data_IF_229353866351
#
_entry.id   IF_229353866351
#
_cell.length_a   1.000
_cell.length_b   1.000
_cell.length_c   1.000
_cell.angle_alpha   90.00
_cell.angle_beta   90.00
_cell.angle_gamma   90.00
#
_symmetry.space_group_name_H-M   'P 1'
#
loop_
_entity.id
_entity.type
_entity.pdbx_description
1 polymer ?
#
# COMPACT_ATOMS: atom_id res chain seq x y z
N UNK A 1 -34.96 -0.51 -11.14
CA UNK A 1 -34.27 -0.54 -9.86
C UNK A 1 -32.94 -1.35 -10.21
N UNK A 2 -32.11 -0.81 -10.81
CA UNK A 2 -30.70 -1.48 -11.58
C UNK A 2 -29.92 -2.13 -10.31
N UNK A 3 -29.90 -3.51 -10.49
CA UNK A 3 -29.20 -4.45 -9.45
C UNK A 3 -27.80 -4.20 -9.37
N UNK A 4 -27.28 -3.68 -8.25
CA UNK A 4 -25.97 -3.31 -8.33
C UNK A 4 -25.00 -4.35 -7.92
N UNK A 5 -25.17 -5.46 -8.88
CA UNK A 5 -25.17 -6.86 -8.67
C UNK A 5 -23.45 -6.66 -7.98
N UNK A 6 -22.91 -7.78 -7.23
CA UNK A 6 -21.45 -8.04 -6.97
C UNK A 6 -20.43 -8.21 -8.43
N UNK A 7 -19.24 -7.93 -8.04
CA UNK A 7 -18.18 -7.45 -9.61
C UNK A 7 -18.33 -9.01 -9.53
N UNK A 8 -18.50 -9.54 -11.20
CA UNK A 8 -18.13 -11.33 -11.60
C UNK A 8 -16.68 -11.52 -10.85
N UNK A 9 -16.82 -12.11 -9.73
CA UNK A 9 -15.49 -12.93 -8.80
C UNK A 9 -14.24 -13.48 -10.07
N UNK A 10 -13.30 -13.16 -10.11
CA UNK A 10 -11.99 -13.80 -10.89
C UNK A 10 -11.88 -15.61 -10.34
N UNK A 11 -11.81 -16.43 -10.94
CA UNK A 11 -11.56 -17.87 -10.09
C UNK A 11 -10.74 -17.47 -8.67
N UNK A 12 -11.38 -18.49 -7.49
CA UNK A 12 -10.81 -18.69 -6.30
C UNK A 12 -10.64 -17.54 -5.67
N UNK A 13 -11.43 -16.33 -6.10
CA UNK A 13 -11.90 -15.37 -5.00
C UNK A 13 -12.92 -15.66 -4.29
N UNK A 14 -13.26 -15.29 -3.05
CA UNK A 14 -14.42 -14.98 -2.37
C UNK A 14 -14.04 -13.82 -1.60
N UNK A 15 -15.36 -12.76 -1.65
CA UNK A 15 -15.29 -11.64 -0.97
C UNK A 15 -15.98 -11.69 0.03
N UNK A 16 -15.29 -11.38 1.56
CA UNK A 16 -16.56 -11.66 2.33
C UNK A 16 -16.72 -10.39 2.87
N UNK A 17 -16.13 -8.80 2.66
CA UNK A 17 -16.33 -7.45 2.75
C UNK A 17 -17.44 -7.47 2.73
N UNK A 18 -18.57 -6.49 3.11
CA UNK A 18 -19.67 -5.31 3.15
C UNK A 18 -19.53 -4.84 1.70
N UNK A 19 -20.42 -4.84 0.68
CA UNK A 19 -19.91 -3.67 -0.70
C UNK A 19 -21.03 -2.71 -1.11
N UNK A 20 -20.21 -1.33 -0.91
CA UNK A 20 -21.45 -0.63 -1.24
C UNK A 20 -21.07 -0.14 -3.00
N UNK A 21 -21.79 0.76 -3.87
CA UNK A 21 -21.69 0.99 -4.89
C UNK A 21 -20.23 1.83 -4.91
N UNK A 22 -20.08 2.57 -4.15
CA UNK A 22 -18.64 2.98 -4.22
C UNK A 22 -17.54 2.47 -4.10
N UNK A 23 -17.38 0.69 -3.51
CA UNK A 23 -16.44 -0.29 -3.07
C UNK A 23 -16.32 -0.88 -4.20
N UNK A 24 -17.75 -0.99 -5.34
CA UNK A 24 -17.76 -1.54 -6.78
C UNK A 24 -16.71 -0.74 -7.93
N UNK A 25 -15.98 0.54 -7.37
CA UNK A 25 -15.52 1.34 -8.49
C UNK A 25 -14.12 0.95 -7.97
N UNK A 26 -13.54 0.67 -6.78
CA UNK A 26 -12.73 -0.02 -6.37
C UNK A 26 -12.01 -1.42 -6.72
N UNK A 27 -12.98 -2.57 -5.74
CA UNK A 27 -12.98 -4.16 -6.46
C UNK A 27 -13.46 -4.30 -8.00
N UNK A 28 -13.38 -3.09 -9.22
CA UNK A 28 -13.55 -4.03 -9.84
C UNK A 28 -13.04 -5.29 -10.43
N UNK A 29 -13.93 -5.98 -11.51
CA UNK A 29 -12.95 -7.50 -12.01
C UNK A 29 -11.89 -7.45 -12.12
N UNK A 30 -10.66 -6.26 -12.72
CA UNK A 30 -9.57 -6.36 -13.24
C UNK A 30 -8.92 -5.89 -12.14
N UNK A 31 -8.97 -5.61 -10.96
CA UNK A 31 -8.10 -5.06 -9.25
C UNK A 31 -8.20 -6.61 -9.01
N UNK A 32 -9.54 -7.32 -8.77
CA UNK A 32 -9.48 -8.39 -8.02
C UNK A 32 -8.95 -9.54 -8.91
N UNK A 33 -8.75 -9.44 -9.95
CA UNK A 33 -7.46 -10.47 -10.64
C UNK A 33 -6.47 -9.85 -10.77
N UNK A 34 -5.80 -9.01 -10.72
CA UNK A 34 -4.62 -8.36 -10.14
C UNK A 34 -4.12 -8.97 -9.22
N UNK A 35 -5.07 -8.47 -7.66
CA UNK A 35 -4.85 -8.94 -6.38
C UNK A 35 -4.43 -10.39 -6.39
N UNK A 36 -5.49 -11.13 -7.01
CA UNK A 36 -5.52 -12.47 -7.09
C UNK A 36 -3.76 -12.91 -7.74
N UNK A 37 -3.65 -12.42 -8.63
CA UNK A 37 -2.21 -12.47 -9.05
C UNK A 37 -1.00 -12.33 -8.24
N UNK A 38 -0.83 -11.37 -7.70
CA UNK A 38 -0.07 -10.86 -6.65
C UNK A 38 0.07 -12.32 -6.10
N UNK A 39 -1.30 -12.69 -4.79
CA UNK A 39 -1.04 -13.30 -4.13
C UNK A 39 -0.76 -14.46 -4.27
N UNK A 40 -1.15 -15.05 -5.53
CA UNK A 40 -0.81 -16.52 -5.74
C UNK A 40 1.01 -16.68 -6.36
N UNK A 41 1.29 -15.50 -6.99
CA UNK A 41 2.97 -15.35 -6.75
C UNK A 41 3.77 -14.88 -5.39
N UNK A 42 2.97 -14.32 -4.55
CA UNK A 42 3.98 -14.12 -3.41
C UNK A 42 3.44 -14.56 -2.54
N UNK A 43 2.45 -14.74 -2.06
CA UNK A 43 1.59 -15.50 -0.91
C UNK A 43 2.25 -16.33 -0.35
N UNK A 44 3.20 -17.80 -1.23
CA UNK A 44 3.67 -18.46 -0.51
C UNK A 44 5.02 -18.31 0.02
N UNK A 45 5.70 -17.21 -0.53
CA UNK A 45 7.30 -16.76 -0.50
C UNK A 45 7.49 -16.01 0.97
N UNK A 46 6.32 -14.63 1.36
CA UNK A 46 5.79 -14.16 2.54
C UNK A 46 5.84 -14.88 3.43
N UNK A 47 4.82 -16.34 3.60
CA UNK A 47 4.50 -16.97 4.51
C UNK A 47 6.32 -17.84 4.86
N UNK A 48 6.74 -17.98 4.09
CA UNK A 48 8.38 -18.65 3.88
C UNK A 48 8.84 -17.61 4.85
N UNK A 49 9.06 -16.11 4.56
CA UNK A 49 9.97 -15.12 5.15
C UNK A 49 8.95 -15.13 6.81
N UNK A 50 7.56 -15.25 6.90
CA UNK A 50 7.14 -15.01 8.33
C UNK A 50 7.93 -16.44 9.14
N UNK A 51 8.09 -17.45 8.57
CA UNK A 51 8.18 -18.52 9.60
C UNK A 51 9.78 -18.12 9.76
N UNK A 52 10.62 -17.85 8.78
CA UNK A 52 12.12 -17.82 8.97
C UNK A 52 12.41 -16.73 9.97
N UNK A 53 11.30 -15.86 10.03
CA UNK A 53 11.11 -14.52 11.59
C UNK A 53 11.05 -15.42 12.57
N UNK A 54 10.41 -16.33 12.59
CA UNK A 54 10.22 -17.25 13.88
C UNK A 54 11.69 -18.07 14.07
N UNK A 55 12.16 -18.41 12.91
CA UNK A 55 13.44 -19.58 13.56
C UNK A 55 14.54 -18.48 14.03
N UNK A 56 14.69 -17.00 12.84
CA UNK A 56 15.39 -16.40 13.49
C UNK A 56 15.21 -15.96 15.17
N UNK A 57 14.25 -15.44 15.38
CA UNK A 57 13.77 -14.96 16.87
C UNK A 57 14.32 -16.22 17.43
N UNK A 58 13.67 -17.52 17.16
CA UNK A 58 14.59 -18.81 18.28
C UNK A 58 15.81 -18.64 18.74
N UNK A 59 16.44 -18.79 17.30
CA UNK A 59 17.86 -18.73 17.25
C UNK A 59 18.63 -17.36 18.29
N UNK A 60 18.30 -16.49 17.89
CA UNK A 60 18.78 -15.26 18.82
C UNK A 60 18.21 -15.44 20.44
N UNK A 61 16.64 -15.95 20.75
CA UNK A 61 16.68 -16.49 22.03
C UNK A 61 17.95 -17.69 22.45
N UNK A 62 18.12 -18.34 21.91
CA UNK A 62 19.07 -19.29 22.18
C UNK A 62 20.79 -18.87 22.38
N UNK A 63 21.17 -17.46 21.72
CA UNK A 63 22.30 -16.73 22.28
C UNK A 63 22.86 -16.08 21.10
N UNK A 64 22.42 -16.47 19.75
CA UNK A 64 23.24 -16.28 18.78
C UNK A 64 22.91 -15.00 18.38
N UNK A 65 23.71 -14.06 17.91
CA UNK A 65 23.84 -12.40 17.81
C UNK A 65 23.20 -12.11 16.88
N UNK A 66 22.64 -10.80 16.53
CA UNK A 66 22.79 -10.21 15.31
C UNK A 66 24.03 -9.77 14.83
N UNK A 67 24.45 -10.35 13.64
CA UNK A 67 25.64 -9.42 12.63
C UNK A 67 25.37 -9.35 11.32
N UNK A 68 26.35 -8.93 10.75
CA UNK A 68 26.67 -9.13 9.35
C UNK A 68 26.88 -10.07 8.56
N UNK A 69 25.83 -10.64 7.23
CA UNK A 69 26.04 -11.92 6.59
C UNK A 69 27.09 -11.71 6.35
N UNK A 70 28.10 -12.48 6.04
CA UNK A 70 29.18 -13.31 4.89
C UNK A 70 28.67 -13.43 3.76
N UNK A 71 27.58 -13.94 3.47
CA UNK A 71 27.24 -14.00 1.84
C UNK A 71 26.84 -12.68 0.84
N UNK A 72 27.20 -11.67 1.65
CA UNK A 72 26.03 -10.76 1.15
C UNK A 72 27.21 -9.58 1.42
N UNK A 73 28.39 -9.74 1.45
CA UNK A 73 30.10 -9.21 2.02
C UNK A 73 30.19 -8.33 0.40
N UNK A 74 30.33 -8.99 -0.62
CA UNK A 74 30.29 -8.74 -1.96
C UNK A 74 29.51 -7.62 -2.09
N UNK A 75 28.34 -7.82 -1.97
CA UNK A 75 27.50 -6.49 -1.97
C UNK A 75 27.74 -5.27 -1.40
N UNK A 76 28.08 -5.20 -0.14
CA UNK A 76 28.14 -4.30 0.99
C UNK A 76 29.87 -3.25 0.33
N UNK A 77 30.80 -4.26 -0.31
CA UNK A 77 31.85 -3.82 -0.49
C UNK A 77 32.13 -3.53 -1.99
N UNK A 78 30.88 -4.01 -2.55
CA UNK A 78 30.58 -3.26 -4.45
C UNK A 78 30.63 -2.20 -4.47
N UNK A 79 30.73 -1.23 -5.82
CA UNK A 79 30.90 -0.36 -6.28
C UNK A 79 29.53 -0.12 -6.81
N UNK A 80 27.90 0.30 -6.39
CA UNK A 80 26.83 0.19 -6.60
C UNK A 80 26.16 1.29 -6.04
N UNK A 81 24.92 2.11 -6.75
CA UNK A 81 23.89 3.36 -6.31
C UNK A 81 23.15 2.76 -6.47
N UNK A 82 21.29 2.97 -5.66
CA UNK A 82 20.41 3.18 -6.46
C UNK A 82 20.18 4.06 -8.13
N UNK A 83 18.55 3.16 -8.25
CA UNK A 83 18.29 3.81 -9.38
C UNK A 83 17.95 5.70 -9.23
N UNK A 84 18.24 6.58 -10.52
CA UNK A 84 18.13 8.10 -10.03
C UNK A 84 16.73 8.20 -9.43
N UNK A 85 16.77 9.82 -8.27
CA UNK A 85 15.67 10.05 -7.55
C UNK A 85 14.97 10.73 -8.70
N UNK A 86 13.87 10.37 -8.82
CA UNK A 86 12.19 11.54 -9.41
C UNK A 86 12.48 12.52 -8.68
N UNK A 87 12.23 13.58 -9.86
CA UNK A 87 12.55 14.90 -9.47
C UNK A 87 11.83 15.30 -7.92
N UNK A 88 9.95 14.99 -8.16
CA UNK A 88 9.82 15.58 -6.98
C UNK A 88 9.30 15.12 -5.79
N UNK A 89 10.72 13.89 -5.66
CA UNK A 89 10.61 12.99 -4.47
C UNK A 89 12.45 13.58 -4.37
N UNK A 90 13.05 14.25 -4.11
CA UNK A 90 14.44 14.98 -4.03
C UNK A 90 14.48 15.90 -3.21
N UNK A 91 13.40 16.88 -2.96
CA UNK A 91 13.31 17.52 -1.83
C UNK A 91 12.65 16.72 -0.85
N UNK A 92 12.91 15.77 0.29
CA UNK A 92 12.04 15.59 1.38
C UNK A 92 12.15 15.62 2.36
N UNK A 93 12.32 17.41 2.76
CA UNK A 93 12.97 18.13 3.94
C UNK A 93 11.98 18.21 5.01
N UNK A 94 10.81 17.88 4.83
CA UNK A 94 9.17 17.61 5.93
C UNK A 94 8.78 16.28 4.92
N UNK A 95 8.27 15.41 5.77
CA UNK A 95 6.80 14.62 5.73
C UNK A 95 6.36 14.97 6.94
N UNK A 96 4.81 14.50 6.50
CA UNK A 96 3.55 14.70 7.56
C UNK A 96 3.22 12.92 7.20
N UNK A 97 2.63 12.56 8.16
CA UNK A 97 1.86 11.18 8.26
C UNK A 97 0.87 11.55 8.34
N UNK A 98 -0.36 10.87 8.22
CA UNK A 98 -1.86 10.95 8.86
C UNK A 98 -2.36 9.43 7.88
N UNK A 99 -4.01 9.25 8.31
CA UNK A 99 -4.67 8.60 8.45
C UNK A 99 -5.05 8.53 6.50
N UNK A 100 -5.74 7.73 6.05
CA UNK A 100 -6.11 7.94 4.73
C UNK A 100 -8.22 8.26 5.15
N UNK A 101 -8.17 9.06 6.34
CA UNK A 101 -9.13 9.63 6.03
C UNK A 101 -9.90 10.85 5.50
N UNK A 102 -11.09 11.38 4.76
CA UNK A 102 -11.02 12.32 3.73
C UNK A 102 -10.47 13.35 4.19
N UNK A 103 -11.08 13.80 5.11
CA UNK A 103 -10.35 15.24 5.41
C UNK A 103 -9.06 15.63 5.97
N UNK A 104 -8.49 14.80 6.79
CA UNK A 104 -6.99 14.40 7.38
C UNK A 104 -6.20 14.26 5.84
N UNK A 105 -7.06 13.56 4.65
CA UNK A 105 -5.99 12.99 3.33
C UNK A 105 -5.92 14.63 2.81
N UNK A 106 -6.90 15.76 2.53
CA UNK A 106 -7.13 16.95 2.21
C UNK A 106 -5.65 17.71 3.40
N UNK A 107 -6.13 17.58 4.42
CA UNK A 107 -5.28 19.09 5.80
C UNK A 107 -3.84 17.97 4.93
N UNK A 108 -3.30 17.00 5.09
CA UNK A 108 -2.33 16.57 4.81
C UNK A 108 -1.60 17.35 3.60
N UNK A 109 -2.16 16.99 2.50
CA UNK A 109 -1.83 17.63 1.44
C UNK A 109 -1.84 18.95 0.91
N UNK A 110 -2.18 19.10 1.80
CA UNK A 110 -2.44 21.40 1.57
C UNK A 110 -1.55 21.72 3.18
N UNK A 111 -0.74 20.77 3.60
CA UNK A 111 0.43 21.29 5.10
C UNK A 111 1.21 21.72 4.70
N UNK A 112 2.11 21.92 3.63
CA UNK A 112 3.61 22.62 2.49
C UNK A 112 4.13 21.45 3.08
N UNK A 113 4.01 20.90 3.68
CA UNK A 113 4.93 19.53 3.82
C UNK A 113 5.62 18.80 2.54
N UNK A 114 6.85 18.10 2.01
CA UNK A 114 7.24 18.14 0.82
C UNK A 114 6.35 16.87 -0.25
N UNK A 115 6.27 16.01 1.23
CA UNK A 115 5.26 14.76 0.97
C UNK A 115 4.55 14.00 1.99
N UNK A 116 3.36 13.85 1.79
CA UNK A 116 2.62 13.04 2.52
C UNK A 116 2.19 11.46 2.72
N UNK A 117 2.82 10.78 3.58
CA UNK A 117 2.87 9.57 3.59
C UNK A 117 1.27 9.23 4.73
N UNK A 118 0.31 8.48 3.08
CA UNK A 118 -0.72 8.27 3.25
C UNK A 118 -1.00 6.67 4.38
N UNK A 119 -1.48 6.70 5.35
CA UNK A 119 -1.20 5.11 6.16
C UNK A 119 -2.11 4.27 6.37
N UNK A 120 -2.07 3.11 5.91
CA UNK A 120 -3.07 2.40 5.81
C UNK A 120 -2.20 1.43 7.02
N UNK A 121 -1.80 1.78 7.77
CA UNK A 121 -0.40 0.65 8.97
C UNK A 121 -1.04 1.08 10.08
N UNK A 122 0.04 1.93 10.99
CA UNK A 122 -0.06 2.12 12.36
C UNK A 122 -0.76 3.08 12.69
N UNK A 123 -1.12 4.23 12.06
CA UNK A 123 -2.04 5.23 12.06
C UNK A 123 -3.45 5.10 11.79
N UNK A 124 -3.63 3.97 11.59
CA UNK A 124 -4.97 3.38 10.88
C UNK A 124 -5.78 2.14 11.16
N UNK A 125 -7.06 2.31 11.83
CA UNK A 125 -7.42 0.75 12.13
C UNK A 125 -7.98 0.13 11.04
N UNK A 126 -7.42 -1.26 10.33
CA UNK A 126 -8.01 -1.40 9.07
C UNK A 126 -9.05 -2.92 9.37
N UNK A 127 -9.74 -1.70 9.59
CA UNK A 127 -11.29 -2.20 9.31
C UNK A 127 -11.61 -2.12 7.85
N UNK A 128 -12.89 -2.59 7.26
CA UNK A 128 -13.01 -3.12 5.80
C UNK A 128 -13.28 -1.92 5.41
N UNK A 129 -13.87 -0.72 5.93
CA UNK A 129 -14.60 0.38 5.45
C UNK A 129 -13.38 1.39 5.37
N UNK A 130 -12.40 1.21 6.26
CA UNK A 130 -11.47 2.52 6.47
C UNK A 130 -10.57 2.02 5.25
N UNK A 131 -10.55 0.88 4.81
CA UNK A 131 -9.20 0.54 3.86
C UNK A 131 -9.61 0.84 2.80
N UNK A 132 -11.10 0.33 2.41
CA UNK A 132 -11.70 1.03 1.19
C UNK A 132 -12.09 2.26 0.46
N UNK A 133 -12.26 2.81 1.89
CA UNK A 133 -12.57 4.57 1.78
C UNK A 133 -11.44 4.95 1.54
N UNK A 134 -10.28 4.55 2.57
CA UNK A 134 -8.73 5.15 2.11
C UNK A 134 -8.21 5.09 0.68
N UNK A 135 -8.57 4.11 0.19
CA UNK A 135 -8.37 4.08 -1.32
C UNK A 135 -9.15 4.69 -1.89
N UNK A 136 -10.20 4.65 -1.84
CA UNK A 136 -11.25 6.20 -2.71
C UNK A 136 -10.69 7.42 -2.51
N UNK A 137 -10.33 7.70 -1.11
CA UNK A 137 -9.77 9.02 -0.89
C UNK A 137 -8.25 9.64 -1.45
N UNK A 138 -7.86 8.23 -1.57
CA UNK A 138 -6.55 8.66 -2.44
C UNK A 138 -6.33 8.67 -4.00
N UNK A 139 -7.81 7.70 -4.14
CA UNK A 139 -7.73 7.95 -5.92
C UNK A 139 -8.67 9.32 -6.48
N UNK A 140 -9.20 9.62 -5.36
CA UNK A 140 -10.16 11.22 -5.54
C UNK A 140 -8.71 12.41 -5.62
N UNK A 141 -8.10 12.27 -4.60
CA UNK A 141 -7.09 13.58 -4.22
C UNK A 141 -5.87 13.46 -5.49
N UNK A 142 -6.03 12.12 -6.07
CA UNK A 142 -4.68 11.97 -7.19
C UNK A 142 -5.31 12.80 -8.08
N UNK A 143 -6.74 12.51 -8.53
CA UNK A 143 -7.65 13.17 -9.34
C UNK A 143 -8.07 14.82 -9.09
N UNK A 144 -7.75 14.84 -8.31
CA UNK A 144 -7.97 16.29 -7.58
C UNK A 144 -9.57 16.74 -7.42
N UNK A 145 -10.23 15.73 -7.38
CA UNK A 145 -11.74 15.84 -6.89
C UNK A 145 -12.34 15.66 -5.96
N UNK A 146 -11.16 15.12 -4.60
CA UNK A 146 -11.47 15.15 -2.81
C UNK A 146 -12.00 16.03 -3.09
N UNK A 147 -12.89 16.36 -1.69
CA UNK A 147 -14.03 17.34 -1.03
C UNK A 147 -14.26 17.41 0.06
N UNK A 148 -13.90 17.54 1.19
CA UNK A 148 -15.30 17.35 2.34
C UNK A 148 -16.22 18.66 2.98
N UNK A 149 -16.98 18.36 3.42
CA UNK A 149 -17.84 19.30 4.11
C UNK A 149 -17.75 18.57 5.37
N UNK A 150 -17.69 19.29 6.56
CA UNK A 150 -17.57 19.19 7.89
C UNK A 150 -19.71 19.58 8.02
N UNK A 151 -20.12 18.94 9.45
CA UNK A 151 -21.09 19.27 9.80
C UNK A 151 -21.30 20.62 9.90
N UNK A 152 -20.42 21.84 10.31
CA UNK A 152 -20.70 22.93 10.93
C UNK A 152 -20.78 23.99 9.46
N UNK A 153 -20.68 23.44 8.02
CA UNK A 153 -20.85 23.80 7.24
C UNK A 153 -19.42 24.40 6.11
N UNK A 154 -18.30 24.30 6.96
CA UNK A 154 -17.06 24.39 6.71
C UNK A 154 -16.69 23.53 5.43
N UNK A 155 -16.56 23.75 4.09
CA UNK A 155 -15.61 22.90 3.12
C UNK A 155 -14.09 23.29 2.93
N UNK A 156 -13.59 21.54 2.57
CA UNK A 156 -11.95 21.45 2.65
C UNK A 156 -11.87 21.01 1.18
N UNK A 157 -11.14 21.63 0.69
CA UNK A 157 -10.78 21.38 -0.69
C UNK A 157 -9.03 21.26 -1.17
N UNK A 158 -8.48 20.69 -2.04
CA UNK A 158 -7.13 20.53 -2.51
C UNK A 158 -6.38 22.36 -2.60
N UNK A 159 -5.18 22.31 -2.26
CA UNK A 159 -4.72 23.59 -2.96
C UNK A 159 -4.13 23.44 -3.95
N UNK A 160 -3.65 24.60 -4.73
CA UNK A 160 -2.51 24.18 -5.42
C UNK A 160 -1.29 23.34 -5.85
N UNK A 161 -0.75 24.10 -4.93
CA UNK A 161 0.69 23.32 -4.67
C UNK A 161 0.17 22.14 -3.21
N UNK A 162 0.52 21.02 -3.53
CA UNK A 162 0.26 20.02 -2.72
C UNK A 162 1.50 19.12 -2.37
N UNK A 163 1.50 18.35 -0.94
CA UNK A 163 2.90 17.28 -0.92
C UNK A 163 2.28 16.05 -2.22
N UNK A 164 3.24 15.79 -1.98
CA UNK A 164 3.97 14.59 -2.86
C UNK A 164 3.32 13.29 -2.33
N UNK A 165 2.47 12.43 -2.24
CA UNK A 165 1.69 11.46 -1.91
C UNK A 165 2.32 9.98 -1.86
N UNK A 166 2.59 9.53 -0.98
CA UNK A 166 3.32 8.42 -0.63
C UNK A 166 2.75 7.27 0.10
N UNK A 167 1.99 6.39 -0.37
CA UNK A 167 1.31 5.84 0.59
C UNK A 167 1.92 4.47 1.71
N UNK A 168 1.49 4.07 2.35
CA UNK A 168 2.16 3.25 3.77
C UNK A 168 1.15 2.12 3.59
N UNK A 169 1.49 1.33 2.55
CA UNK A 169 0.74 -0.47 2.78
C UNK A 169 1.00 -0.82 3.95
N UNK A 170 -0.17 -1.88 4.82
CA UNK A 170 -0.17 -3.14 5.89
C UNK A 170 1.26 -3.62 5.88
N UNK A 171 1.95 -4.04 6.87
CA UNK A 171 2.82 -4.93 6.90
C UNK A 171 3.16 -6.10 6.77
N UNK A 172 3.79 -6.88 6.12
CA UNK A 172 3.66 -8.16 5.90
C UNK A 172 3.12 -9.63 6.55
N UNK A 173 3.11 -9.24 7.97
CA UNK A 173 1.90 -9.74 8.93
C UNK A 173 0.67 -9.36 9.37
N UNK A 174 0.21 -8.62 8.24
CA UNK A 174 -1.51 -8.94 8.36
C UNK A 174 -1.97 -9.48 7.36
N UNK A 175 -2.82 -9.53 7.59
CA UNK A 175 -3.69 -10.01 6.17
C UNK A 175 -4.94 -9.60 6.09
N UNK A 176 -5.41 -9.29 5.03
CA UNK A 176 -7.16 -8.90 4.45
C UNK A 176 -8.11 -10.16 4.78
N UNK A 177 -8.48 -10.34 5.82
CA UNK A 177 -9.82 -11.19 6.03
C UNK A 177 -10.92 -11.32 5.14
N UNK A 178 -10.77 -10.44 4.53
CA UNK A 178 -11.98 -9.58 4.11
C UNK A 178 -11.93 -9.85 2.10
N UNK A 179 -10.89 -10.63 1.64
CA UNK A 179 -10.63 -11.11 0.20
C UNK A 179 -9.55 -12.43 0.81
N UNK A 180 -10.52 -13.77 0.44
CA UNK A 180 -9.82 -14.73 0.03
C UNK A 180 -9.64 -15.09 -1.25
N UNK A 181 -8.28 -15.75 -1.38
CA UNK A 181 -7.81 -16.09 -2.72
C UNK A 181 -7.46 -17.42 -2.92
N UNK A 182 -8.20 -18.47 -3.55
CA UNK A 182 -7.75 -19.81 -2.96
C UNK A 182 -8.17 -20.42 -1.97
N UNK A 183 -8.96 -19.88 -1.35
CA UNK A 183 -9.71 -20.67 0.17
C UNK A 183 -8.59 -19.72 1.52
N UNK A 184 -7.61 -18.57 1.18
CA UNK A 184 -6.48 -18.39 2.10
C UNK A 184 -6.97 -16.91 2.35
N UNK A 185 -6.83 -16.00 2.86
CA UNK A 185 -6.97 -14.62 3.06
C UNK A 185 -5.63 -14.12 2.52
N UNK A 186 -5.83 -12.79 1.84
CA UNK A 186 -4.73 -12.47 0.86
C UNK A 186 -3.87 -11.39 2.37
N UNK A 187 -2.67 -11.06 1.56
CA UNK A 187 -1.65 -10.01 2.34
C UNK A 187 -2.15 -9.02 2.31
N UNK A 188 -2.03 -8.26 3.46
CA UNK A 188 -2.84 -6.98 3.35
C UNK A 188 -1.93 -5.97 3.07
N UNK A 189 -0.89 -6.05 2.97
CA UNK A 189 0.23 -5.59 1.88
C UNK A 189 -0.15 -5.28 0.87
N UNK A 190 -0.34 -6.63 -0.12
CA UNK A 190 -0.31 -6.95 -1.31
C UNK A 190 -1.49 -6.23 -1.67
N UNK A 191 -2.82 -6.25 -1.05
CA UNK A 191 -4.31 -5.39 -0.77
C UNK A 191 -3.58 -3.98 -1.22
N UNK A 192 -3.27 -3.29 -0.05
CA UNK A 192 -3.23 -2.01 -0.08
C UNK A 192 -2.09 -1.49 -1.22
N UNK A 193 -1.21 -2.43 -1.63
CA UNK A 193 -0.45 -1.68 -2.75
C UNK A 193 -1.17 -2.24 -4.45
N UNK A 194 -1.82 -3.06 -4.21
CA UNK A 194 -2.42 -3.36 -5.44
C UNK A 194 -3.21 -2.70 -6.03
N UNK A 195 -4.13 -2.52 -5.23
CA UNK A 195 -5.14 -1.42 -5.71
C UNK A 195 -4.83 0.14 -5.66
N UNK A 196 -3.80 0.78 -5.02
CA UNK A 196 -3.73 2.03 -4.78
C UNK A 196 -2.23 2.52 -6.23
N UNK A 197 -1.74 0.66 -6.72
CA UNK A 197 -0.87 1.01 -7.84
C UNK A 197 -2.09 1.17 -9.32
N UNK A 198 -2.89 0.04 -8.98
CA UNK A 198 -3.52 -0.45 -10.52
C UNK A 198 -4.40 0.75 -10.59
N UNK A 199 -5.28 1.79 -9.85
CA UNK A 199 -6.33 2.45 -9.70
C UNK A 199 -5.64 4.19 -10.33
N UNK A 200 -4.22 4.16 -10.00
CA UNK A 200 -3.45 5.63 -9.64
C UNK A 200 -2.05 6.03 -10.37
N UNK A 201 -1.55 4.80 -10.47
CA UNK A 201 -0.14 4.39 -11.10
C UNK A 201 -0.17 5.81 -12.65
N UNK A 202 -1.18 5.05 -13.44
CA UNK A 202 -1.17 6.09 -15.05
C UNK A 202 -1.42 7.03 -14.67
N UNK A 203 -2.54 7.81 -13.72
CA UNK A 203 -2.62 9.10 -13.16
C UNK A 203 -1.47 9.78 -12.92
N UNK A 204 -0.73 9.11 -11.99
CA UNK A 204 0.14 9.78 -11.22
C UNK A 204 1.73 10.32 -12.48
N UNK A 205 1.07 9.67 -13.26
CA UNK A 205 2.42 9.32 -14.27
C UNK A 205 2.54 10.66 -14.85
N UNK A 206 0.73 10.57 -15.49
CA UNK A 206 0.32 11.44 -16.46
C UNK A 206 0.42 13.24 -16.17
N UNK A 207 0.52 13.68 -14.40
CA UNK A 207 0.97 14.54 -13.83
C UNK A 207 2.23 14.89 -13.50
N UNK A 208 2.76 13.93 -13.78
CA UNK A 208 4.47 14.16 -13.77
C UNK A 208 4.91 14.09 -12.49
N UNK A 209 4.50 12.86 -11.51
CA UNK A 209 4.46 12.13 -10.25
C UNK A 209 4.54 10.65 -10.73
N UNK A 210 4.75 9.69 -9.39
CA UNK A 210 4.83 8.39 -9.27
C UNK A 210 4.30 7.41 -9.18
N UNK A 211 3.71 6.45 -8.98
CA UNK A 211 3.39 5.21 -7.70
C UNK A 211 5.06 4.83 -6.83
N UNK A 212 4.33 6.19 -5.75
CA UNK A 212 5.62 5.96 -4.73
C UNK A 212 4.98 4.90 -3.32
N UNK A 213 5.93 4.50 -2.38
CA UNK A 213 5.35 3.62 -1.63
C UNK A 213 6.48 3.86 -0.34
N UNK A 214 5.99 3.67 1.03
CA UNK A 214 6.42 3.65 2.26
C UNK A 214 6.62 2.32 2.62
N UNK A 215 7.49 1.12 2.64
CA UNK A 215 7.37 -0.19 3.14
C UNK A 215 7.57 -0.64 4.51
N UNK A 216 6.84 -1.03 5.47
CA UNK A 216 6.95 -1.17 6.87
C UNK A 216 7.79 -1.86 7.42
N UNK A 217 8.19 -2.41 8.66
CA UNK A 217 8.57 -3.39 8.52
C UNK A 217 9.08 -4.66 8.74
N UNK A 218 9.74 -4.09 7.59
CA UNK A 218 10.75 -5.34 7.28
C UNK A 218 11.88 -6.22 8.00
N UNK A 219 12.32 -7.40 8.17
CA UNK A 219 13.26 -8.15 8.80
C UNK A 219 14.01 -8.78 8.37
N UNK A 220 14.45 -8.77 6.61
CA UNK A 220 15.03 -9.04 5.70
C UNK A 220 15.14 -8.70 4.70
N UNK A 221 16.27 -8.86 4.02
CA UNK A 221 16.69 -8.20 2.22
C UNK A 221 15.37 -9.35 1.95
N UNK A 222 15.09 -10.74 2.09
CA UNK A 222 14.05 -11.46 1.19
C UNK A 222 13.04 -11.01 1.05
N UNK A 223 12.32 -9.98 2.31
CA UNK A 223 11.46 -9.69 2.15
C UNK A 223 10.87 -7.87 1.36
N UNK A 224 12.72 -7.58 1.35
CA UNK A 224 12.53 -6.66 0.41
C UNK A 224 12.60 -6.90 -1.15
N UNK A 225 13.33 -8.22 -1.25
CA UNK A 225 13.09 -8.82 -2.93
C UNK A 225 11.38 -9.15 -3.01
N UNK A 226 10.86 -9.53 -2.53
CA UNK A 226 9.30 -10.17 -2.38
C UNK A 226 8.85 -8.73 -3.07
N UNK A 227 8.96 -7.38 -2.27
CA UNK A 227 8.48 -6.23 -2.56
C UNK A 227 8.86 -5.89 -4.17
N UNK A 228 10.22 -5.96 -4.31
CA UNK A 228 10.96 -5.74 -5.56
C UNK A 228 9.95 -6.75 -6.76
N UNK A 229 9.89 -7.63 -6.53
CA UNK A 229 9.14 -8.80 -7.35
C UNK A 229 8.05 -8.47 -7.35
N UNK A 230 7.71 -7.65 -6.56
CA UNK A 230 5.63 -7.44 -7.20
C UNK A 230 5.97 -6.53 -7.71
N UNK A 231 6.60 -4.65 -7.62
CA UNK A 231 6.59 -3.97 -8.40
C UNK A 231 7.29 -4.04 -9.71
N UNK A 232 7.76 -5.34 -9.78
CA UNK A 232 8.30 -5.79 -11.29
C UNK A 232 7.03 -6.67 -12.25
N UNK A 233 6.34 -7.00 -11.30
CA UNK A 233 5.10 -7.95 -11.82
C UNK A 233 3.95 -6.69 -12.16
N UNK A 234 3.63 -5.48 -11.42
CA UNK A 234 2.47 -4.77 -11.28
C UNK A 234 3.10 -3.55 -12.68
#
# INVERSE_FOLDING_TARGET
MADHSQPKLPPGLELRGEMSPAFSEILTHDALAFLAKLQRAFGGRRAECLRRRHERQAALDRGEALDFLPETKQIREGDWACAPIPADIRDRRVEITGPTDRKMVINALNSGAKVFMADFEDANAPKWENMMEGQINLRDAIRRTIQFTNPDGKEYKLNEQLAVLMPRPRGWHLLEKHLLVDGEPISGGLFDFGLYFLHNAKELLARGSGPYFYLPKMESHLEARIWNDAFKLA
#
